data_IF_337919772674
#
_entry.id   IF_337919772674
#
_cell.length_a   1.000
_cell.length_b   1.000
_cell.length_c   1.000
_cell.angle_alpha   90.00
_cell.angle_beta   90.00
_cell.angle_gamma   90.00
#
_symmetry.space_group_name_H-M   'P 1'
#
loop_
_entity.id
_entity.type
_entity.pdbx_description
1 polymer ?
#
# COMPACT_ATOMS: atom_id res chain seq x y z
N UNK A 1 15.33 -22.03 -18.65
CA UNK A 1 14.48 -21.88 -18.79
C UNK A 1 13.29 -22.46 -18.14
N UNK A 2 13.44 -23.89 -17.67
CA UNK A 2 12.39 -24.36 -16.50
C UNK A 2 12.65 -24.13 -15.37
N UNK A 3 13.97 -23.14 -14.87
CA UNK A 3 14.07 -22.58 -13.82
C UNK A 3 13.33 -21.26 -13.45
N UNK A 4 13.60 -20.40 -14.87
CA UNK A 4 13.09 -19.14 -15.08
C UNK A 4 11.16 -19.33 -15.17
N UNK A 5 11.32 -20.13 -15.81
CA UNK A 5 9.34 -20.46 -15.48
C UNK A 5 8.70 -20.52 -14.06
N UNK A 6 9.68 -21.67 -13.31
CA UNK A 6 9.03 -21.63 -12.29
C UNK A 6 9.29 -20.47 -10.94
N UNK A 7 10.22 -19.58 -10.86
CA UNK A 7 10.41 -18.33 -10.44
C UNK A 7 9.85 -17.66 -11.20
N UNK A 8 9.31 -16.91 -12.30
CA UNK A 8 8.36 -16.53 -12.86
C UNK A 8 6.79 -16.69 -12.18
N UNK A 9 6.70 -18.01 -12.06
CA UNK A 9 5.22 -18.34 -11.43
C UNK A 9 5.21 -18.23 -9.96
N UNK A 10 6.17 -18.32 -9.43
CA UNK A 10 6.20 -18.09 -8.57
C UNK A 10 6.42 -16.29 -8.06
N UNK A 11 6.80 -15.53 -8.63
CA UNK A 11 6.17 -14.21 -8.77
C UNK A 11 5.34 -13.94 -8.88
N UNK A 12 4.77 -14.58 -9.90
CA UNK A 12 2.97 -13.87 -10.15
C UNK A 12 2.15 -14.52 -9.07
N UNK A 13 2.65 -15.31 -7.90
CA UNK A 13 1.33 -15.77 -7.09
C UNK A 13 1.54 -14.84 -6.13
N UNK A 14 2.77 -13.83 -5.76
CA UNK A 14 3.17 -13.35 -4.89
C UNK A 14 2.64 -11.87 -5.43
N UNK A 15 2.66 -11.62 -6.71
CA UNK A 15 2.12 -10.64 -7.18
C UNK A 15 0.54 -10.38 -7.11
N UNK A 16 -0.32 -11.89 -7.34
CA UNK A 16 -1.64 -12.18 -6.66
C UNK A 16 -2.10 -11.60 -5.38
N UNK A 17 -1.19 -12.25 -4.43
CA UNK A 17 -1.77 -12.23 -3.11
C UNK A 17 -1.05 -10.49 -2.60
N UNK A 18 -0.34 -9.64 -3.12
CA UNK A 18 0.09 -8.57 -3.13
C UNK A 18 -1.38 -7.77 -3.45
N UNK A 19 -1.75 -7.96 -4.26
CA UNK A 19 -2.54 -7.36 -4.93
C UNK A 19 -3.72 -7.26 -4.52
N UNK A 20 -3.94 -8.56 -4.17
CA UNK A 20 -5.46 -8.50 -3.24
C UNK A 20 -5.14 -8.55 -1.98
N UNK A 21 -4.07 -8.46 -1.10
CA UNK A 21 -3.86 -7.23 -0.06
C UNK A 21 -4.01 -5.91 0.17
N UNK A 22 -3.64 -5.53 -1.38
CA UNK A 22 -3.73 -3.87 -1.39
C UNK A 22 -4.78 -3.53 -1.91
N UNK A 23 -5.67 -4.45 -2.61
CA UNK A 23 -7.54 -4.01 -3.18
C UNK A 23 -8.51 -3.89 -1.56
N UNK A 24 -8.21 -5.13 -0.75
CA UNK A 24 -8.67 -5.00 0.48
C UNK A 24 -8.11 -3.99 1.46
N UNK A 25 -6.38 -3.40 1.54
CA UNK A 25 -6.04 -2.18 2.34
C UNK A 25 -7.26 -1.08 1.68
N UNK A 26 -7.39 -0.85 0.75
CA UNK A 26 -7.72 0.49 -0.01
C UNK A 26 -9.38 0.34 -0.23
N UNK A 27 -9.99 -0.76 0.35
CA UNK A 27 -11.53 -0.83 0.31
C UNK A 27 -12.02 -1.50 -1.19
N UNK A 28 -11.02 -1.17 -1.68
CA UNK A 28 -11.06 -1.70 -3.64
C UNK A 28 -12.08 -3.45 -3.78
N UNK A 29 -11.38 -4.23 -2.83
CA UNK A 29 -11.70 -5.62 -3.51
C UNK A 29 -13.31 -5.87 -4.17
N UNK A 30 -14.24 -5.21 -3.61
CA UNK A 30 -15.80 -5.27 -4.29
C UNK A 30 -15.44 -6.62 -4.40
N UNK A 31 -16.35 -6.58 -5.68
CA UNK A 31 -16.35 -7.95 -6.36
C UNK A 31 -15.11 -8.82 -7.40
N UNK A 32 -14.12 -8.09 -7.40
CA UNK A 32 -12.72 -8.39 -7.82
C UNK A 32 -12.17 -9.48 -7.35
N UNK A 33 -11.80 -10.65 -8.62
CA UNK A 33 -11.12 -11.80 -8.67
C UNK A 33 -10.19 -12.69 -9.05
N UNK A 34 -9.22 -13.30 -8.96
CA UNK A 34 -8.30 -13.55 -10.08
C UNK A 34 -9.08 -15.02 -10.31
N UNK A 35 -8.95 -15.27 -11.80
CA UNK A 35 -9.11 -16.44 -12.38
C UNK A 35 -7.43 -16.70 -13.52
N UNK A 36 -7.46 -18.40 -13.17
CA UNK A 36 -6.20 -18.59 -13.74
C UNK A 36 -6.58 -18.67 -15.08
N UNK A 37 -5.65 -18.84 -16.22
CA UNK A 37 -5.56 -18.88 -17.76
C UNK A 37 -6.58 -19.38 -18.12
N UNK A 38 -6.09 -20.88 -17.54
CA UNK A 38 -6.79 -21.92 -18.30
C UNK A 38 -8.09 -21.83 -18.25
N UNK A 39 -8.94 -21.46 -17.10
CA UNK A 39 -10.41 -21.51 -16.43
C UNK A 39 -10.71 -20.18 -17.34
N UNK A 40 -9.75 -18.75 -17.65
CA UNK A 40 -10.39 -17.28 -18.52
C UNK A 40 -10.39 -18.12 -20.30
N UNK A 41 -9.48 -18.61 -20.55
CA UNK A 41 -9.79 -19.72 -21.44
C UNK A 41 -11.22 -20.64 -21.73
N UNK A 42 -11.43 -21.51 -21.07
CA UNK A 42 -12.58 -22.09 -21.26
C UNK A 42 -13.94 -21.63 -20.87
N UNK A 43 -14.30 -20.32 -20.35
CA UNK A 43 -15.45 -19.34 -20.36
C UNK A 43 -15.21 -18.75 -22.40
N UNK A 44 -14.69 -19.09 -23.19
CA UNK A 44 -14.32 -18.74 -24.76
C UNK A 44 -14.40 -17.03 -25.03
N UNK A 45 -13.63 -16.61 -23.88
CA UNK A 45 -13.07 -14.98 -24.45
C UNK A 45 -12.39 -14.62 -25.27
N UNK A 46 -12.82 -13.46 -25.83
CA UNK A 46 -11.86 -13.00 -27.23
C UNK A 46 -10.74 -12.70 -26.51
N UNK A 47 -10.23 -12.07 -26.08
CA UNK A 47 -9.46 -11.13 -25.42
C UNK A 47 -8.62 -11.67 -24.60
N UNK A 48 -7.35 -11.69 -23.87
CA UNK A 48 -6.37 -11.83 -22.51
C UNK A 48 -5.90 -13.53 -22.60
N UNK A 49 -6.44 -13.83 -23.89
CA UNK A 49 -6.39 -15.85 -23.84
C UNK A 49 -4.49 -16.15 -23.57
N UNK A 50 -3.75 -14.98 -23.85
CA UNK A 50 -1.96 -15.47 -24.01
C UNK A 50 -1.89 -14.79 -22.24
N UNK A 51 -2.08 -13.98 -21.66
CA UNK A 51 -1.84 -13.40 -20.87
C UNK A 51 -1.62 -14.75 -19.55
N UNK A 52 -1.15 -14.71 -18.11
CA UNK A 52 -0.81 -15.94 -17.18
C UNK A 52 -1.54 -15.40 -15.62
N UNK A 53 -2.44 -14.76 -16.06
CA UNK A 53 -3.77 -14.43 -15.02
C UNK A 53 -4.23 -13.26 -15.49
N UNK A 54 -5.79 -13.56 -15.19
CA UNK A 54 -6.62 -12.61 -15.15
C UNK A 54 -6.99 -11.98 -13.69
N UNK A 55 -7.40 -10.73 -13.57
CA UNK A 55 -7.97 -10.12 -12.84
C UNK A 55 -9.52 -9.80 -13.43
N UNK A 56 -10.54 -10.03 -12.74
CA UNK A 56 -11.95 -9.92 -13.08
C UNK A 56 -12.32 -9.16 -11.91
N UNK A 57 -12.82 -8.08 -12.82
CA UNK A 57 -13.93 -6.87 -11.77
C UNK A 57 -15.21 -6.10 -12.86
N UNK A 58 -16.06 -6.25 -11.56
CA UNK A 58 -17.22 -5.68 -12.63
C UNK A 58 -18.06 -4.72 -11.94
N UNK A 59 -18.33 -3.14 -12.50
CA UNK A 59 -18.71 -2.16 -11.30
C UNK A 59 -18.55 -1.42 -9.75
N UNK A 60 -17.18 -2.71 -9.52
CA UNK A 60 -16.81 -2.33 -8.59
C UNK A 60 -16.07 -0.82 -8.39
N UNK A 61 -15.80 -0.11 -7.20
CA UNK A 61 -15.15 0.51 -6.99
C UNK A 61 -13.75 0.98 -7.84
N UNK A 62 -12.61 -0.21 -8.01
CA UNK A 62 -12.03 -1.00 -8.84
C UNK A 62 -12.23 -0.88 -10.21
N UNK A 63 -13.30 -1.03 -10.86
CA UNK A 63 -13.94 -1.13 -12.16
C UNK A 63 -13.86 0.95 -12.46
N UNK A 64 -14.86 1.31 -11.64
CA UNK A 64 -14.42 3.10 -11.99
C UNK A 64 -13.11 3.04 -11.69
N UNK A 65 -12.75 2.96 -11.19
CA UNK A 65 -10.90 3.79 -10.92
C UNK A 65 -10.03 3.59 -12.11
N UNK A 66 -10.65 2.55 -12.84
CA UNK A 66 -9.56 1.67 -13.85
C UNK A 66 -9.85 2.64 -14.89
N UNK A 67 -11.52 3.09 -15.49
CA UNK A 67 -11.68 3.26 -16.49
C UNK A 67 -12.47 4.36 -16.53
N UNK A 68 -12.09 5.37 -15.97
CA UNK A 68 -13.05 6.97 -15.63
C UNK A 68 -11.60 7.39 -14.95
N UNK A 69 -10.44 7.12 -15.26
CA UNK A 69 -9.32 8.02 -15.48
C UNK A 69 -9.59 8.41 -13.75
N UNK A 70 -8.07 8.19 -13.09
CA UNK A 70 -7.27 8.21 -11.83
C UNK A 70 -5.75 7.73 -11.68
N UNK A 71 -5.41 8.15 -10.53
CA UNK A 71 -3.59 8.22 -10.61
C UNK A 71 -3.67 6.63 -10.61
N UNK A 72 -2.75 5.71 -11.32
CA UNK A 72 -2.35 3.94 -11.37
C UNK A 72 -1.38 3.91 -10.79
N UNK A 73 -0.22 5.38 -10.46
CA UNK A 73 1.02 4.78 -10.44
C UNK A 73 1.53 3.74 -9.53
N UNK A 74 0.51 4.09 -8.26
CA UNK A 74 1.12 2.77 -7.17
C UNK A 74 0.80 1.22 -7.73
N UNK A 75 0.03 1.05 -8.14
CA UNK A 75 -0.83 0.11 -8.55
C UNK A 75 0.58 -0.20 -9.92
N UNK A 76 -0.12 0.42 -11.13
CA UNK A 76 1.53 -0.08 -11.70
C UNK A 76 2.66 -0.09 -11.04
N UNK A 77 3.00 0.75 -10.20
CA UNK A 77 4.40 0.59 -10.04
C UNK A 77 4.25 -1.21 -8.69
N UNK A 78 4.10 -1.39 -8.41
CA UNK A 78 3.33 -2.47 -7.44
C UNK A 78 3.64 -3.53 -8.71
N UNK A 79 2.79 -3.79 -9.43
CA UNK A 79 2.89 -4.88 -10.56
C UNK A 79 3.62 -4.98 -10.97
N UNK A 80 4.58 -3.97 -11.78
CA UNK A 80 6.33 -4.05 -12.18
C UNK A 80 7.18 -4.23 -11.28
N UNK A 81 7.08 -4.29 -9.96
CA UNK A 81 7.84 -4.78 -9.18
C UNK A 81 7.89 -6.36 -8.91
N UNK A 82 7.09 -6.72 -9.25
CA UNK A 82 7.04 -8.35 -9.38
C UNK A 82 7.66 -8.68 -11.06
N UNK A 83 7.67 -8.19 -11.49
CA UNK A 83 8.36 -8.38 -13.22
C UNK A 83 7.07 -8.61 -14.36
N UNK A 84 6.01 -7.96 -13.99
CA UNK A 84 4.95 -7.71 -15.09
C UNK A 84 4.13 -6.64 -15.25
N UNK A 85 3.39 -6.43 -16.74
CA UNK A 85 3.14 -5.53 -17.01
C UNK A 85 1.08 -6.21 -16.95
N UNK A 86 0.75 -5.07 -17.16
CA UNK A 86 -1.27 -5.93 -17.65
C UNK A 86 -1.22 -5.35 -18.92
N UNK A 87 -2.45 -5.84 -19.37
CA UNK A 87 -3.66 -5.36 -20.45
C UNK A 87 -4.84 -4.67 -19.97
N UNK A 88 -5.28 -3.81 -19.87
CA UNK A 88 -6.89 -2.90 -19.31
C UNK A 88 -7.69 -4.03 -19.91
N UNK A 89 -8.75 -4.33 -19.72
CA UNK A 89 -10.07 -4.71 -20.32
C UNK A 89 -11.09 -3.50 -19.70
N UNK A 90 -12.25 -3.50 -20.09
CA UNK A 90 -13.35 -3.69 -19.60
C UNK A 90 -13.30 -3.56 -18.13
N UNK A 91 -13.60 -4.99 -17.98
CA UNK A 91 -14.28 -5.44 -16.70
C UNK A 91 -13.46 -6.44 -16.35
N UNK A 92 -12.03 -6.63 -16.71
CA UNK A 92 -10.96 -7.64 -16.86
C UNK A 92 -9.52 -6.91 -16.87
N UNK A 93 -8.31 -7.50 -16.74
CA UNK A 93 -7.13 -7.28 -16.20
C UNK A 93 -6.39 -8.52 -16.85
N UNK A 94 -5.43 -8.72 -18.03
CA UNK A 94 -4.33 -9.43 -18.25
C UNK A 94 -3.32 -9.30 -18.00
N UNK A 95 -2.39 -10.41 -17.30
CA UNK A 95 -1.05 -10.06 -16.23
C UNK A 95 0.15 -10.50 -17.20
N UNK A 96 1.11 -10.18 -17.91
CA UNK A 96 2.19 -10.76 -18.99
C UNK A 96 3.78 -10.25 -18.60
N UNK A 97 4.18 -11.36 -18.13
CA UNK A 97 5.77 -11.04 -17.79
C UNK A 97 6.47 -9.73 -18.77
N UNK A 98 7.21 -9.71 -18.11
CA UNK A 98 8.22 -8.05 -18.69
C UNK A 98 9.26 -9.00 -19.57
N UNK A 99 9.75 -8.51 -20.22
CA UNK A 99 10.66 -9.17 -21.35
C UNK A 99 12.21 -9.02 -20.45
N UNK A 100 13.34 -9.86 -19.75
CA UNK A 100 14.29 -9.84 -19.39
C UNK A 100 14.29 -9.00 -18.20
N UNK A 101 12.97 -9.44 -17.51
CA UNK A 101 13.08 -9.04 -15.62
C UNK A 101 13.76 -10.41 -15.09
N UNK A 102 14.37 -10.45 -13.93
CA UNK A 102 15.17 -11.18 -13.41
C UNK A 102 14.27 -11.72 -12.16
N UNK A 103 13.59 -12.83 -12.45
CA UNK A 103 12.85 -13.70 -11.26
C UNK A 103 13.55 -14.06 -10.38
N UNK A 104 15.08 -14.54 -10.11
CA UNK A 104 15.83 -15.01 -8.88
C UNK A 104 15.76 -14.27 -7.45
N UNK A 105 15.61 -15.20 -6.90
CA UNK A 105 15.03 -14.44 -5.18
C UNK A 105 16.83 -14.58 -4.81
N UNK A 106 16.85 -13.06 -4.83
CA UNK A 106 18.12 -12.36 -3.68
C UNK A 106 18.28 -13.23 -2.21
N UNK A 107 19.18 -14.21 -2.28
CA UNK A 107 19.82 -14.51 -0.78
C UNK A 107 20.91 -13.45 -0.35
N UNK A 108 21.27 -13.09 0.75
CA UNK A 108 21.68 -12.60 2.12
C UNK A 108 21.01 -11.82 2.62
N UNK A 109 22.15 -10.93 3.51
CA UNK A 109 21.45 -9.99 4.86
C UNK A 109 20.42 -8.95 4.02
N UNK A 110 19.04 -8.66 4.69
CA UNK A 110 18.59 -7.25 4.05
C UNK A 110 19.10 -6.18 3.38
N UNK A 111 20.24 -5.62 4.20
CA UNK A 111 21.64 -4.88 3.85
C UNK A 111 21.76 -4.89 2.14
N UNK A 112 22.13 -6.41 1.66
CA UNK A 112 22.66 -6.93 0.84
C UNK A 112 21.49 -6.55 -0.85
N UNK A 113 19.84 -6.99 -0.03
CA UNK A 113 18.71 -6.99 -0.93
C UNK A 113 18.56 -5.25 -1.70
N UNK A 114 19.11 -4.62 -0.59
CA UNK A 114 19.05 -2.80 -0.83
C UNK A 114 20.02 -2.44 -1.73
N UNK A 115 20.57 -3.50 -2.34
CA UNK A 115 22.08 -2.65 -3.39
C UNK A 115 21.28 -2.92 -4.49
N UNK A 116 19.91 -3.74 -4.97
CA UNK A 116 19.31 -4.68 -5.92
C UNK A 116 19.15 -2.95 -6.68
N UNK A 117 19.33 -3.33 -8.07
CA UNK A 117 18.99 -1.77 -8.74
C UNK A 117 16.92 -1.55 -8.80
N UNK A 118 16.42 -2.62 -8.29
CA UNK A 118 14.21 -2.66 -8.70
C UNK A 118 14.35 -1.89 -7.01
N UNK A 119 15.42 -2.32 -6.34
CA UNK A 119 14.70 -1.26 -4.91
C UNK A 119 15.74 0.36 -5.56
N UNK A 120 16.77 0.27 -5.93
CA UNK A 120 17.27 1.60 -6.30
C UNK A 120 16.13 2.46 -7.02
N UNK A 121 15.26 1.74 -7.89
CA UNK A 121 14.11 2.38 -8.55
C UNK A 121 12.89 2.34 -7.72
N UNK A 122 12.29 1.70 -7.15
CA UNK A 122 11.38 2.00 -6.25
C UNK A 122 12.09 2.92 -4.91
N UNK A 123 12.84 3.37 -4.52
CA UNK A 123 13.21 3.82 -3.26
C UNK A 123 13.68 5.23 -4.16
N UNK A 124 14.19 5.75 -5.48
CA UNK A 124 13.83 6.75 -6.08
C UNK A 124 12.22 7.26 -6.55
N UNK A 125 11.40 6.63 -7.19
CA UNK A 125 10.06 7.18 -6.92
C UNK A 125 9.45 7.37 -5.78
N UNK A 126 9.95 6.73 -4.72
CA UNK A 126 9.25 7.50 -2.95
C UNK A 126 9.93 8.38 -2.63
N UNK A 127 11.09 8.50 -3.35
CA UNK A 127 11.44 10.20 -3.00
C UNK A 127 10.52 11.68 -3.90
N UNK A 128 10.92 11.15 -5.52
CA UNK A 128 10.33 11.95 -6.01
C UNK A 128 8.76 11.99 -5.76
N UNK A 129 8.07 11.19 -5.62
CA UNK A 129 6.12 11.62 -5.38
C UNK A 129 6.75 12.14 -3.86
N UNK A 130 7.41 12.32 -3.02
CA UNK A 130 7.84 13.07 -1.83
C UNK A 130 8.18 14.14 -2.03
N UNK A 131 8.18 14.91 -3.44
CA UNK A 131 9.19 16.01 -4.05
C UNK A 131 10.04 16.02 -3.35
N UNK A 132 11.04 15.54 -2.96
CA UNK A 132 12.86 15.28 -2.44
C UNK A 132 12.80 16.17 -1.05
N UNK A 133 11.40 15.95 -0.45
CA UNK A 133 11.48 16.41 1.08
C UNK A 133 11.06 15.38 1.68
N UNK A 134 11.21 15.26 3.20
CA UNK A 134 10.72 14.64 4.25
C UNK A 134 9.72 14.87 4.57
N UNK A 135 8.91 13.21 4.58
CA UNK A 135 7.35 13.20 4.57
C UNK A 135 7.07 14.03 6.27
N UNK A 136 7.88 13.83 6.90
CA UNK A 136 7.50 13.97 8.49
C UNK A 136 7.66 15.16 9.27
N UNK A 137 8.68 16.19 8.26
CA UNK A 137 9.31 17.11 8.88
C UNK A 137 9.78 18.50 7.45
N UNK A 138 9.23 18.13 6.49
CA UNK A 138 10.17 18.94 5.30
C UNK A 138 11.03 19.31 5.01
N UNK A 139 11.91 18.95 5.53
CA UNK A 139 13.11 18.91 5.33
C UNK A 139 13.68 19.01 4.10
N UNK A 140 14.46 19.26 3.21
CA UNK A 140 15.37 19.14 1.92
C UNK A 140 16.92 18.41 2.50
N UNK A 141 17.02 17.15 2.35
CA UNK A 141 18.20 16.35 2.84
C UNK A 141 18.42 15.35 2.03
N UNK A 142 19.02 14.54 2.16
CA UNK A 142 19.92 13.18 2.08
C UNK A 142 18.23 12.21 2.35
N UNK A 143 17.44 11.69 1.34
CA UNK A 143 15.95 11.21 1.92
C UNK A 143 16.12 9.45 2.17
N UNK A 144 16.29 8.45 3.03
CA UNK A 144 15.83 7.41 2.76
C UNK A 144 14.21 6.94 2.57
N UNK A 145 14.15 5.50 1.68
CA UNK A 145 13.06 4.99 1.65
C UNK A 145 12.60 3.93 2.72
N UNK A 146 11.64 4.56 3.62
CA UNK A 146 11.22 3.63 5.00
C UNK A 146 10.13 2.57 4.48
N UNK A 147 9.76 1.59 5.12
CA UNK A 147 9.38 0.54 5.29
C UNK A 147 8.40 0.92 6.39
N UNK A 148 7.37 1.30 6.76
CA UNK A 148 6.38 1.78 7.41
C UNK A 148 5.22 0.16 7.58
N UNK A 149 5.48 -0.81 6.89
CA UNK A 149 4.70 -2.09 7.30
C UNK A 149 5.48 -3.21 6.42
N UNK A 150 5.11 -4.21 7.20
CA UNK A 150 5.72 -5.29 6.05
C UNK A 150 4.15 -6.26 5.99
N UNK A 151 3.72 -6.39 4.74
CA UNK A 151 2.56 -7.56 4.98
C UNK A 151 3.57 -8.82 5.29
N UNK A 152 2.38 -9.81 5.25
CA UNK A 152 2.50 -10.59 6.26
C UNK A 152 3.89 -11.88 5.76
N UNK A 153 4.27 -12.31 6.94
CA UNK A 153 5.90 -12.95 6.58
C UNK A 153 5.80 -14.19 5.67
N UNK A 154 4.78 -14.50 5.74
CA UNK A 154 4.62 -15.80 5.12
C UNK A 154 5.24 -15.74 3.07
N UNK A 155 5.00 -14.54 3.03
CA UNK A 155 4.77 -13.92 1.73
C UNK A 155 6.36 -13.63 1.11
N UNK A 156 6.87 -13.37 1.73
CA UNK A 156 8.63 -13.27 2.20
C UNK A 156 8.59 -12.22 0.94
N UNK A 157 8.06 -11.52 0.39
CA UNK A 157 8.46 -9.91 -0.06
C UNK A 157 9.79 -9.61 -0.08
N UNK A 158 10.66 -9.02 -1.65
CA UNK A 158 11.46 -8.65 -1.61
C UNK A 158 11.00 -6.76 -1.36
N UNK A 159 12.47 -6.56 -0.87
CA UNK A 159 12.31 -4.86 -0.45
C UNK A 159 11.53 -4.05 -1.48
N UNK A 160 11.23 -4.35 -2.82
CA UNK A 160 10.57 -3.25 -3.90
C UNK A 160 9.42 -3.93 -3.62
N UNK A 161 9.20 -5.41 -3.55
CA UNK A 161 7.63 -5.98 -3.59
C UNK A 161 6.33 -5.42 -3.01
N UNK A 162 6.51 -4.11 -2.12
CA UNK A 162 5.69 -3.24 -1.61
C UNK A 162 5.01 -2.56 -2.38
N UNK A 163 3.97 -1.90 -1.81
CA UNK A 163 3.10 -0.94 -2.45
C UNK A 163 3.44 0.48 -2.42
N UNK A 164 3.63 1.60 -2.71
CA UNK A 164 4.56 2.70 -2.18
C UNK A 164 3.78 3.23 -1.42
N UNK A 165 2.42 3.60 -1.06
CA UNK A 165 1.76 3.81 0.30
C UNK A 165 2.13 3.03 1.47
N UNK A 166 3.11 1.69 1.21
CA UNK A 166 4.31 0.79 2.48
C UNK A 166 5.53 1.95 2.83
N UNK A 167 5.58 2.97 2.18
CA UNK A 167 7.35 3.22 1.94
C UNK A 167 6.62 4.78 2.13
N UNK A 168 7.97 5.64 3.14
CA UNK A 168 7.39 7.09 3.11
C UNK A 168 9.20 7.41 2.99
N UNK A 169 9.50 8.62 2.24
CA UNK A 169 10.50 9.25 2.29
C UNK A 169 11.38 10.08 3.51
N UNK A 170 12.10 9.88 4.15
CA UNK A 170 12.54 10.08 5.33
C UNK A 170 14.05 10.97 5.29
N UNK A 171 14.27 11.94 6.40
CA UNK A 171 15.56 12.35 6.28
C UNK A 171 16.18 11.58 7.84
N UNK A 172 17.22 11.09 7.57
CA UNK A 172 18.02 10.38 8.97
C UNK A 172 17.23 10.41 9.96
N UNK A 173 17.23 11.73 10.69
CA UNK A 173 16.79 11.60 12.06
C UNK A 173 15.42 11.42 11.87
N UNK A 174 14.59 11.84 11.39
CA UNK A 174 13.08 11.09 11.13
C UNK A 174 12.81 9.54 11.27
N UNK A 175 13.66 9.12 10.15
CA UNK A 175 13.76 7.62 9.79
C UNK A 175 13.99 7.14 11.09
N UNK A 176 15.04 7.06 12.16
CA UNK A 176 15.20 6.72 13.50
C UNK A 176 14.17 6.77 14.50
N UNK A 177 13.48 8.23 14.43
CA UNK A 177 12.78 8.47 14.84
C UNK A 177 11.32 7.43 14.38
N UNK A 178 11.35 7.71 12.96
CA UNK A 178 10.07 6.45 12.74
C UNK A 178 9.64 4.95 13.40
N UNK A 179 10.93 4.45 13.54
CA UNK A 179 11.09 2.89 13.97
C UNK A 179 10.57 2.89 15.14
N UNK A 180 10.63 3.78 16.10
CA UNK A 180 10.97 3.81 17.77
C UNK A 180 9.51 4.22 17.69
N UNK A 181 8.88 5.13 17.42
CA UNK A 181 7.41 5.44 17.29
C UNK A 181 6.36 4.30 16.82
N UNK A 182 6.73 3.52 15.78
CA UNK A 182 5.99 2.78 15.44
C UNK A 182 6.23 1.22 15.84
N UNK A 183 7.37 0.79 16.48
CA UNK A 183 7.09 -0.13 17.78
C UNK A 183 6.24 0.54 18.89
N UNK A 184 6.19 1.51 19.12
CA UNK A 184 5.24 1.76 20.40
C UNK A 184 3.99 1.73 19.97
N UNK A 185 3.74 1.74 18.70
CA UNK A 185 1.88 1.77 18.30
C UNK A 185 1.87 0.59 17.99
N UNK A 186 2.62 -0.19 17.65
CA UNK A 186 2.44 -2.00 17.92
C UNK A 186 2.18 -2.68 19.38
N UNK A 187 3.17 -1.93 19.81
CA UNK A 187 3.01 -2.45 21.55
C UNK A 187 1.75 -2.00 22.14
N UNK A 188 1.03 -1.20 21.67
CA UNK A 188 -0.20 -0.53 21.98
C UNK A 188 -1.35 -1.05 21.10
N UNK A 189 -1.26 -1.85 20.49
CA UNK A 189 -1.94 -2.58 19.34
C UNK A 189 -2.03 -3.89 20.14
N UNK A 190 -1.33 -4.68 20.89
CA UNK A 190 -1.39 -5.83 21.04
C UNK A 190 -2.17 -5.88 22.51
N UNK A 191 -2.63 -4.54 23.29
CA UNK A 191 -3.60 -4.51 24.36
C UNK A 191 -4.80 -4.46 23.90
N UNK A 192 -5.25 -4.06 22.56
CA UNK A 192 -6.37 -3.94 22.24
C UNK A 192 -7.16 -5.59 21.50
N UNK A 193 -8.31 -5.73 21.59
CA UNK A 193 -9.05 -6.92 20.67
C UNK A 193 -8.79 -6.52 19.20
N UNK A 194 -9.20 -7.59 18.33
CA UNK A 194 -9.07 -7.61 16.76
C UNK A 194 -10.54 -6.67 16.50
N UNK A 195 -11.42 -6.75 17.61
CA UNK A 195 -12.74 -5.77 16.96
C UNK A 195 -12.32 -4.33 17.58
N UNK A 196 -11.83 -4.14 18.74
CA UNK A 196 -11.58 -3.00 19.45
C UNK A 196 -9.95 -2.11 18.32
N UNK A 197 -8.85 -3.16 17.52
CA UNK A 197 -8.06 -2.58 16.25
C UNK A 197 -8.65 -2.12 15.20
N UNK A 198 -9.77 -2.92 14.72
CA UNK A 198 -10.69 -2.54 13.43
C UNK A 198 -11.54 -1.18 13.67
N UNK A 199 -12.13 -0.70 14.48
CA UNK A 199 -13.07 -0.58 15.12
C UNK A 199 -11.81 1.21 14.83
N UNK A 200 -10.47 1.37 15.62
CA UNK A 200 -9.77 2.30 15.27
C UNK A 200 -9.62 2.82 14.08
N UNK A 201 -9.42 2.28 12.53
CA UNK A 201 -9.23 3.23 11.67
C UNK A 201 -10.63 3.62 10.84
N UNK A 202 -11.75 3.42 11.02
CA UNK A 202 -13.00 3.99 10.48
C UNK A 202 -13.19 5.58 11.77
N UNK A 203 -13.07 5.17 12.69
CA UNK A 203 -13.12 5.81 13.52
C UNK A 203 -12.38 7.32 13.51
N UNK A 204 -11.12 6.92 13.49
CA UNK A 204 -9.90 7.87 13.45
C UNK A 204 -10.08 8.96 12.03
N UNK A 205 -10.73 8.07 10.84
CA UNK A 205 -10.76 8.14 9.27
C UNK A 205 -11.81 9.49 9.69
N UNK A 206 -12.98 9.10 10.25
CA UNK A 206 -14.27 9.97 10.35
C UNK A 206 -13.68 10.75 11.20
N UNK A 207 -13.18 10.78 12.34
CA UNK A 207 -13.05 12.32 12.73
C UNK A 207 -11.85 13.07 12.19
N UNK A 208 -11.24 12.91 10.95
CA UNK A 208 -10.05 13.72 10.61
C UNK A 208 -10.87 13.99 9.47
N UNK A 209 -11.42 13.17 9.09
CA UNK A 209 -12.62 14.16 8.14
C UNK A 209 -13.12 15.38 8.51
N UNK A 210 -13.99 15.25 9.57
CA UNK A 210 -14.43 16.56 9.75
C UNK A 210 -13.54 17.83 10.17
N UNK A 211 -12.71 17.44 10.92
CA UNK A 211 -11.94 18.30 12.06
C UNK A 211 -10.37 17.83 11.33
N UNK A 212 -9.87 19.00 12.23
CA UNK A 212 -8.13 18.87 11.46
C UNK A 212 -7.40 18.13 12.54
N UNK A 213 -6.33 17.34 11.69
CA UNK A 213 -5.76 15.77 12.42
C UNK A 213 -4.99 16.29 13.73
N UNK A 214 -4.25 17.81 13.67
CA UNK A 214 -4.13 17.81 14.78
C UNK A 214 -5.19 18.39 15.97
N UNK A 215 -6.24 18.79 15.71
CA UNK A 215 -7.37 19.09 16.78
C UNK A 215 -8.07 17.88 17.11
N UNK A 216 -7.95 16.84 16.34
CA UNK A 216 -8.62 15.61 16.57
C UNK A 216 -7.88 14.93 18.02
N UNK A 217 -6.15 14.75 17.92
CA UNK A 217 -5.18 14.01 18.73
C UNK A 217 -5.20 14.62 19.81
N UNK A 218 -5.51 15.95 20.03
CA UNK A 218 -5.50 17.20 20.90
C UNK A 218 -6.60 17.11 21.90
N UNK A 219 -7.71 16.92 20.79
CA UNK A 219 -9.30 16.48 21.89
C UNK A 219 -8.95 15.37 22.46
N UNK A 220 -8.71 14.34 21.90
CA UNK A 220 -8.29 12.74 22.82
C UNK A 220 -7.47 12.79 23.70
N UNK A 221 -6.41 13.41 23.82
CA UNK A 221 -5.68 14.25 24.55
C UNK A 221 -6.17 14.77 25.98
N UNK A 222 -6.92 15.67 25.55
CA UNK A 222 -7.74 16.68 26.17
C UNK A 222 -9.57 16.31 27.73
N UNK A 223 -9.73 15.15 27.10
CA UNK A 223 -10.20 13.87 27.56
C UNK A 223 -10.65 14.17 29.26
N UNK A 224 -11.54 14.46 30.09
CA UNK A 224 -10.62 14.06 31.38
C UNK A 224 -12.21 13.76 31.90
N UNK A 225 -12.51 13.67 33.23
CA UNK A 225 -13.27 13.24 34.26
C UNK A 225 -14.40 13.87 34.61
N UNK A 226 -13.96 15.25 34.56
CA UNK A 226 -14.85 16.34 35.05
C UNK A 226 -15.58 17.36 33.62
N UNK A 227 -16.75 17.99 33.80
CA UNK A 227 -17.69 18.33 32.45
C UNK A 227 -16.57 19.64 31.95
N UNK A 228 -15.65 20.36 32.57
CA UNK A 228 -14.74 21.33 32.53
C UNK A 228 -13.70 20.90 31.27
N UNK A 229 -12.95 19.47 31.96
CA UNK A 229 -12.33 18.97 30.96
C UNK A 229 -12.75 18.42 29.41
N UNK A 230 -14.08 18.32 29.32
CA UNK A 230 -14.88 17.59 28.13
C UNK A 230 -15.03 19.03 27.23
N UNK A 231 -16.12 20.25 28.09
CA UNK A 231 -16.07 21.06 27.51
C UNK A 231 -14.69 22.13 26.90
N UNK A 232 -13.31 22.26 27.64
CA UNK A 232 -12.67 21.90 26.80
C UNK A 232 -11.46 21.43 25.94
N UNK A 233 -12.11 19.90 25.73
CA UNK A 233 -11.97 19.70 24.93
C UNK A 233 -12.55 19.37 23.63
N UNK A 234 -14.27 19.40 23.76
CA UNK A 234 -14.80 20.36 22.55
C UNK A 234 -14.63 21.35 22.60
N UNK A 235 -14.23 22.25 22.79
CA UNK A 235 -13.78 23.55 22.16
C UNK A 235 -12.56 23.71 20.83
N UNK A 236 -11.44 22.37 21.55
CA UNK A 236 -10.60 22.27 20.57
C UNK A 236 -11.43 21.43 19.39
N UNK A 237 -12.29 21.01 19.25
CA UNK A 237 -12.77 20.66 18.07
C UNK A 237 -13.66 21.65 17.27
N UNK A 238 -14.51 22.65 17.98
CA UNK A 238 -14.86 23.83 17.34
C UNK A 238 -14.26 24.84 16.16
N UNK A 239 -13.10 24.88 16.87
CA UNK A 239 -12.01 25.91 16.33
C UNK A 239 -11.69 25.24 14.96
N UNK A 240 -11.82 24.13 14.90
CA UNK A 240 -10.87 23.11 13.88
C UNK A 240 -11.71 22.65 12.75
N UNK A 241 -13.16 23.00 12.46
CA UNK A 241 -13.91 22.28 11.74
C UNK A 241 -13.12 22.37 10.28
N UNK A 242 -13.06 20.85 9.03
CA UNK A 242 -12.22 21.23 7.75
C UNK A 242 -13.44 22.05 7.09
N UNK A 243 -13.22 22.81 6.57
CA UNK A 243 -13.95 23.29 5.31
C UNK A 243 -14.47 22.26 4.40
N UNK A 244 -15.38 21.95 4.19
CA UNK A 244 -15.39 21.04 2.86
C UNK A 244 -16.94 21.63 2.51
N UNK A 245 -16.34 21.78 0.90
CA UNK A 245 -17.36 22.10 -0.34
C UNK A 245 -18.19 21.41 -0.14
#
# INVERSE_FOLDING_TARGET
MQLVQIDMKLNLERMRAAITEWLIKEEMLGDAFFIDIDEWRARGETYGTDSLLVLVFDGSTLHTMLNLGCDTEEFDDLVESFGFWYELGHSWMGFYPIEDYDYSRLTGSYSTKLRDPRWAKKAALVKERAKESCQDCGVKQPLDAHHCYYTTMRQAYEPWEYPLSALRALCRPCHVRREQTEIRLRAFAASLTSDQLDALRPALSHATYWYETAAVFSFLSALGPEERHLQAAMQILRDARNEHD
#
